data_IF_146862394566
#
_entry.id   IF_146862394566
#
_cell.length_a   1.000
_cell.length_b   1.000
_cell.length_c   1.000
_cell.angle_alpha   90.00
_cell.angle_beta   90.00
_cell.angle_gamma   90.00
#
_symmetry.space_group_name_H-M   'P 1'
#
loop_
_entity.id
_entity.type
_entity.pdbx_description
1 polymer ?
#
# COMPACT_ATOMS: atom_id res chain seq x y z
N UNK A 1 4.67 15.00 12.30
CA UNK A 1 5.41 15.68 10.85
C UNK A 1 6.77 15.51 10.59
N UNK A 2 7.38 15.34 11.79
CA UNK A 2 9.19 15.21 11.46
C UNK A 2 9.20 13.85 11.02
N UNK A 3 8.95 12.89 11.73
CA UNK A 3 8.93 11.55 10.86
C UNK A 3 8.73 11.52 10.04
N UNK A 4 7.52 11.73 9.35
CA UNK A 4 7.20 11.92 7.51
C UNK A 4 8.20 12.40 7.13
N UNK A 5 8.62 13.46 7.40
CA UNK A 5 9.98 14.29 6.70
C UNK A 5 11.40 13.25 6.35
N UNK A 6 11.46 12.81 7.49
CA UNK A 6 12.44 11.98 7.69
C UNK A 6 12.33 10.74 7.12
N UNK A 7 11.57 10.36 6.90
CA UNK A 7 11.04 8.80 6.01
C UNK A 7 11.32 9.22 4.50
N UNK A 8 9.81 10.28 4.43
CA UNK A 8 10.04 10.50 2.92
C UNK A 8 11.29 11.22 2.68
N UNK A 9 12.23 12.01 2.69
CA UNK A 9 13.40 12.43 2.50
C UNK A 9 14.33 10.91 2.16
N UNK A 10 14.51 10.42 2.91
CA UNK A 10 15.23 8.89 2.97
C UNK A 10 15.14 8.30 1.46
N UNK A 11 13.81 7.92 1.68
CA UNK A 11 12.84 7.46 -0.04
C UNK A 11 13.41 8.33 -1.28
N UNK A 12 12.93 9.74 -1.27
CA UNK A 12 13.83 10.64 -2.40
C UNK A 12 15.44 10.44 -2.70
N UNK A 13 16.06 10.32 -1.78
CA UNK A 13 17.04 9.64 -1.67
C UNK A 13 17.43 8.31 -2.50
N UNK A 14 16.78 7.51 -2.07
CA UNK A 14 16.62 5.60 -2.82
C UNK A 14 16.37 5.49 -4.07
N UNK A 15 15.32 6.62 -4.37
CA UNK A 15 14.76 7.26 -5.55
C UNK A 15 16.10 7.34 -6.50
N UNK A 16 16.45 8.27 -6.14
CA UNK A 16 17.87 8.87 -6.92
C UNK A 16 18.98 8.09 -7.25
N UNK A 17 19.19 7.00 -6.23
CA UNK A 17 20.19 5.65 -6.74
C UNK A 17 19.78 4.89 -7.05
N UNK A 18 18.43 4.51 -7.24
CA UNK A 18 17.58 3.31 -8.31
C UNK A 18 17.66 4.01 -9.39
N UNK A 19 16.78 5.13 -9.96
CA UNK A 19 17.15 5.85 -11.30
C UNK A 19 18.50 5.63 -11.83
N UNK A 20 19.80 5.81 -11.21
CA UNK A 20 20.51 6.23 -11.77
C UNK A 20 21.21 4.68 -12.02
N UNK A 21 20.64 3.73 -11.22
CA UNK A 21 20.63 2.32 -11.78
C UNK A 21 20.15 1.98 -12.77
N UNK A 22 19.09 2.21 -13.10
CA UNK A 22 17.85 1.56 -14.09
C UNK A 22 18.79 2.13 -15.48
N UNK A 23 18.92 3.58 -15.07
CA UNK A 23 19.44 4.16 -16.69
C UNK A 23 20.86 3.82 -16.91
N UNK A 24 21.99 3.64 -16.08
CA UNK A 24 23.23 2.42 -16.65
C UNK A 24 22.43 1.83 -16.94
N UNK A 25 21.64 0.72 -16.84
CA UNK A 25 21.35 -0.77 -17.58
C UNK A 25 20.34 -0.87 -18.69
N UNK A 26 19.72 0.24 -18.77
CA UNK A 26 19.08 0.94 -20.40
C UNK A 26 17.68 0.20 -20.03
N UNK A 27 17.41 0.49 -18.89
CA UNK A 27 15.96 0.19 -18.32
C UNK A 27 15.33 1.46 -17.84
N UNK A 28 15.17 2.77 -18.43
CA UNK A 28 14.88 4.04 -18.38
C UNK A 28 14.18 4.71 -19.10
N UNK A 29 13.07 3.60 -19.54
CA UNK A 29 11.45 3.37 -20.29
C UNK A 29 10.38 3.94 -19.14
N UNK A 30 9.92 5.31 -19.31
CA UNK A 30 9.13 5.62 -18.74
C UNK A 30 7.92 4.76 -18.66
N UNK A 31 7.21 4.58 -17.35
CA UNK A 31 5.90 3.39 -17.29
C UNK A 31 4.58 4.46 -17.73
N UNK A 32 4.16 3.62 -18.82
CA UNK A 32 2.80 3.75 -19.27
C UNK A 32 1.52 4.49 -18.48
N UNK A 33 1.80 3.61 -17.09
CA UNK A 33 0.52 3.50 -16.47
C UNK A 33 0.87 4.78 -15.53
N UNK A 34 2.05 5.39 -15.05
CA UNK A 34 2.39 6.68 -14.17
C UNK A 34 1.47 7.59 -15.04
N UNK A 35 0.77 8.53 -14.04
CA UNK A 35 0.29 9.83 -14.85
C UNK A 35 -0.68 9.79 -15.72
N UNK A 36 -1.22 8.52 -15.93
CA UNK A 36 -2.05 7.52 -16.98
C UNK A 36 -3.41 8.64 -16.81
N UNK A 37 -3.82 9.05 -15.66
CA UNK A 37 -5.16 9.90 -15.67
C UNK A 37 -5.29 11.15 -15.34
N UNK A 38 -5.37 11.75 -16.03
CA UNK A 38 -5.55 13.37 -15.31
C UNK A 38 -6.97 13.74 -14.04
N UNK A 39 -6.49 14.09 -13.06
CA UNK A 39 -8.10 14.14 -12.40
C UNK A 39 -8.55 15.17 -12.55
N UNK A 40 -9.64 15.25 -12.76
CA UNK A 40 -10.89 15.82 -12.64
C UNK A 40 -12.58 15.62 -12.30
N UNK A 41 -13.52 16.23 -11.93
CA UNK A 41 -14.93 15.96 -11.35
C UNK A 41 -15.65 14.82 -12.10
N UNK A 42 -15.41 14.77 -13.55
CA UNK A 42 -15.94 13.93 -14.53
C UNK A 42 -15.51 12.16 -14.60
N UNK A 43 -13.97 12.12 -14.10
CA UNK A 43 -13.08 11.20 -14.22
C UNK A 43 -14.13 9.90 -13.25
N UNK A 44 -14.46 8.81 -13.88
CA UNK A 44 -14.58 7.48 -13.18
C UNK A 44 -14.19 6.99 -12.46
N UNK A 45 -13.76 6.78 -11.06
CA UNK A 45 -13.05 5.94 -10.22
C UNK A 45 -13.20 4.47 -10.29
N UNK A 46 -14.21 3.80 -11.26
CA UNK A 46 -14.34 2.14 -11.94
C UNK A 46 -13.34 2.44 -12.81
N UNK A 47 -13.02 2.99 -13.83
CA UNK A 47 -12.37 2.96 -14.83
C UNK A 47 -11.12 2.85 -14.27
N UNK A 48 -10.55 3.75 -13.47
CA UNK A 48 -9.21 3.56 -13.01
C UNK A 48 -9.02 2.54 -12.17
N UNK A 49 -9.78 2.07 -11.19
CA UNK A 49 -9.91 0.56 -10.42
C UNK A 49 -9.92 -0.65 -11.58
N UNK A 50 -10.43 -0.61 -12.67
CA UNK A 50 -10.40 -1.31 -13.60
C UNK A 50 -9.29 -1.54 -14.86
N UNK A 51 -8.39 -0.14 -14.80
CA UNK A 51 -7.20 -0.33 -15.48
C UNK A 51 -6.31 -0.62 -14.43
N UNK A 52 -6.29 -0.42 -13.25
CA UNK A 52 -5.03 -0.67 -12.22
C UNK A 52 -5.21 -2.21 -12.24
N UNK A 53 -6.42 -3.05 -11.65
CA UNK A 53 -6.55 -3.88 -11.18
C UNK A 53 -6.40 -4.93 -12.88
N UNK A 54 -5.96 -4.44 -14.00
CA UNK A 54 -5.74 -5.20 -15.24
C UNK A 54 -4.69 -5.04 -15.39
N UNK A 55 -3.60 -3.79 -15.46
CA UNK A 55 -2.24 -3.53 -15.49
C UNK A 55 -1.69 -4.42 -14.24
N UNK A 56 -2.16 -4.80 -13.22
CA UNK A 56 -1.49 -5.56 -12.02
C UNK A 56 -1.70 -6.99 -11.88
N UNK A 57 -2.38 -7.43 -13.11
CA UNK A 57 -3.19 -8.58 -12.98
C UNK A 57 -3.91 -9.37 -12.03
N UNK A 58 -4.61 -8.39 -11.41
CA UNK A 58 -5.13 -8.53 -9.60
C UNK A 58 -6.55 -9.13 -9.95
N UNK A 59 -6.81 -10.11 -9.29
CA UNK A 59 -8.07 -10.64 -9.61
C UNK A 59 -8.41 -10.97 -7.81
N UNK A 60 -9.72 -9.89 -7.47
CA UNK A 60 -10.00 -10.02 -6.07
C UNK A 60 -10.73 -11.70 -5.41
N UNK A 61 -11.25 -12.53 -6.72
CA UNK A 61 -11.87 -13.40 -6.47
C UNK A 61 -10.81 -14.56 -6.40
N UNK A 62 -9.60 -14.51 -6.84
CA UNK A 62 -8.58 -15.35 -7.18
C UNK A 62 -7.29 -14.77 -5.80
N UNK A 63 -7.56 -13.85 -5.44
CA UNK A 63 -6.31 -12.90 -3.90
C UNK A 63 -6.85 -13.43 -3.06
N UNK A 64 -8.24 -13.32 -2.48
CA UNK A 64 -8.56 -13.16 -1.31
C UNK A 64 -8.59 -14.74 -1.00
N UNK A 65 -8.38 -15.91 -2.12
CA UNK A 65 -8.90 -17.47 -1.64
C UNK A 65 -7.76 -17.53 -0.77
N UNK A 66 -7.59 -19.00 0.50
CA UNK A 66 -6.75 -19.32 1.11
C UNK A 66 -5.64 -18.63 1.50
N UNK A 67 -5.79 -17.30 1.97
CA UNK A 67 -4.67 -16.22 2.16
C UNK A 67 -4.64 -15.73 3.65
N UNK A 68 -3.75 -15.68 4.54
CA UNK A 68 -3.84 -14.93 5.94
C UNK A 68 -3.83 -13.28 5.49
N UNK A 69 -4.23 -12.12 6.50
CA UNK A 69 -4.52 -11.14 6.05
C UNK A 69 -2.81 -10.28 6.06
N UNK A 70 -2.00 -11.96 6.50
CA UNK A 70 0.00 -11.43 6.10
C UNK A 70 0.26 -11.94 4.94
N UNK A 71 -0.19 -12.80 4.60
CA UNK A 71 0.20 -12.98 3.34
C UNK A 71 -0.79 -12.52 2.58
N UNK A 72 -1.83 -12.24 2.49
CA UNK A 72 -2.92 -11.02 1.36
C UNK A 72 -1.74 -9.78 0.68
N UNK A 73 -1.35 -9.16 2.07
CA UNK A 73 -0.16 -7.68 1.84
C UNK A 73 0.87 -8.67 0.93
N UNK A 74 1.87 -9.53 1.48
CA UNK A 74 2.95 -9.75 0.49
C UNK A 74 2.70 -10.01 -0.72
N UNK A 75 1.50 -10.98 -1.20
CA UNK A 75 0.84 -11.25 -2.52
C UNK A 75 0.25 -10.01 -3.50
N UNK A 76 -0.45 -9.33 -2.95
CA UNK A 76 -0.63 -7.75 -3.68
C UNK A 76 0.58 -6.89 -3.77
N UNK A 77 1.36 -6.85 -2.58
CA UNK A 77 2.69 -6.16 -3.01
C UNK A 77 3.44 -6.40 -4.26
N UNK A 78 3.46 -8.04 -4.03
CA UNK A 78 4.52 -8.95 -5.37
C UNK A 78 3.80 -8.36 -6.44
N UNK A 79 2.18 -8.19 -6.54
CA UNK A 79 2.27 -8.26 -8.33
C UNK A 79 2.24 -6.58 -8.18
N UNK A 80 2.17 -5.48 -7.66
CA UNK A 80 2.30 -4.44 -8.11
C UNK A 80 4.10 -4.08 -8.52
N UNK A 81 5.08 -4.69 -7.73
CA UNK A 81 6.20 -5.03 -7.85
C UNK A 81 6.45 -5.44 -9.24
N UNK A 82 5.88 -6.72 -9.76
CA UNK A 82 6.22 -6.66 -11.07
C UNK A 82 5.88 -6.40 -12.05
N UNK A 83 5.33 -4.99 -11.95
CA UNK A 83 4.68 -3.98 -12.88
C UNK A 83 5.72 -2.65 -12.59
N UNK A 84 7.08 -2.82 -12.15
CA UNK A 84 8.45 -2.33 -11.72
C UNK A 84 7.80 -0.91 -10.84
N UNK A 85 6.81 -0.95 -9.77
CA UNK A 85 6.78 0.04 -8.74
C UNK A 85 7.53 -0.71 -7.56
N UNK A 86 7.77 0.23 -6.91
CA UNK A 86 9.32 -0.36 -5.19
C UNK A 86 8.04 0.10 -4.19
N UNK A 87 8.07 -0.85 -3.73
CA UNK A 87 7.00 -1.40 -2.96
C UNK A 87 7.66 -1.91 -1.20
N UNK A 88 7.80 -0.62 -0.23
CA UNK A 88 8.51 -0.26 0.84
C UNK A 88 7.07 -0.49 1.86
N UNK A 89 7.44 -1.27 3.21
CA UNK A 89 6.56 -1.50 4.13
C UNK A 89 7.75 -1.41 5.73
N UNK A 90 7.40 -0.89 6.39
CA UNK A 90 8.05 -0.10 7.36
C UNK A 90 7.57 0.62 8.53
N UNK A 91 7.58 0.03 9.65
CA UNK A 91 6.92 0.95 11.02
C UNK A 91 8.02 1.45 11.70
N UNK A 92 9.30 1.80 11.68
CA UNK A 92 9.96 2.19 12.30
C UNK A 92 11.09 3.63 11.43
N UNK A 93 11.30 4.29 11.82
CA UNK A 93 12.55 5.26 10.48
C UNK A 93 14.07 4.36 11.26
N UNK A 94 14.20 4.49 9.84
CA UNK A 94 15.21 3.17 9.31
C UNK A 94 15.08 1.87 9.79
N UNK A 95 15.96 1.77 10.72
CA UNK A 95 16.31 0.44 11.25
C UNK A 95 15.70 0.60 12.95
N UNK A 96 15.75 1.16 13.54
CA UNK A 96 15.71 1.40 14.95
C UNK A 96 14.10 1.49 15.75
N UNK A 97 14.20 0.51 16.06
CA UNK A 97 12.80 0.08 16.63
C UNK A 97 12.29 1.05 17.57
N UNK A 98 13.07 1.60 18.32
CA UNK A 98 12.62 2.82 19.11
C UNK A 98 12.02 3.55 18.53
N UNK A 99 11.98 4.03 17.68
CA UNK A 99 11.38 5.37 16.60
C UNK A 99 10.38 4.67 15.41
N UNK A 100 9.24 4.09 16.44
CA UNK A 100 8.13 3.85 15.72
C UNK A 100 7.11 5.20 15.05
N UNK A 101 7.14 4.81 13.80
CA UNK A 101 6.31 5.60 13.17
C UNK A 101 4.89 5.40 13.63
N UNK A 102 4.09 6.84 13.54
CA UNK A 102 2.61 7.04 14.24
C UNK A 102 1.54 7.21 13.09
N UNK A 103 0.62 6.11 12.91
CA UNK A 103 -0.39 5.92 12.03
C UNK A 103 -1.24 7.26 11.82
N UNK A 104 -0.99 8.04 13.00
CA UNK A 104 -1.68 9.51 12.73
C UNK A 104 -1.41 10.81 12.33
N UNK A 105 0.24 10.39 11.49
CA UNK A 105 0.82 11.11 11.42
C UNK A 105 1.02 10.86 9.57
N UNK A 106 1.14 9.88 9.19
CA UNK A 106 0.81 9.34 7.96
C UNK A 106 0.48 7.55 7.94
N UNK A 107 -0.38 7.20 6.81
CA UNK A 107 -0.52 5.23 6.64
C UNK A 107 0.50 4.93 5.64
N UNK A 108 0.86 5.96 4.64
CA UNK A 108 1.50 5.57 3.36
C UNK A 108 1.94 6.59 2.74
N UNK A 109 2.75 6.79 1.98
CA UNK A 109 2.58 7.58 0.21
C UNK A 109 3.36 7.09 -0.77
N UNK A 110 3.22 8.21 -1.53
CA UNK A 110 3.68 7.34 -3.04
C UNK A 110 4.63 8.95 -3.45
N UNK A 111 5.69 8.32 -4.01
CA UNK A 111 6.61 9.46 -5.07
C UNK A 111 6.20 8.99 -6.80
N UNK A 112 5.53 9.82 -6.97
CA UNK A 112 5.08 9.40 -8.84
C UNK A 112 6.24 9.97 -9.74
N UNK A 113 7.43 8.84 -9.78
CA UNK A 113 8.03 8.73 -10.69
C UNK A 113 8.28 7.63 -12.05
N UNK A 114 8.25 8.73 -13.09
CA UNK A 114 8.07 7.74 -14.35
C UNK A 114 8.68 6.62 -14.77
N UNK A 115 9.94 6.53 -13.86
CA UNK A 115 11.24 5.69 -14.11
C UNK A 115 11.18 4.48 -12.97
N UNK A 116 10.74 5.06 -11.83
CA UNK A 116 11.24 4.29 -10.30
C UNK A 116 10.16 5.05 -9.74
N UNK A 117 8.48 4.63 -9.70
CA UNK A 117 7.53 4.91 -8.89
C UNK A 117 8.17 4.22 -7.66
N UNK A 118 7.81 4.86 -6.27
CA UNK A 118 8.25 4.36 -5.03
C UNK A 118 6.58 4.57 -4.33
N UNK A 119 6.58 3.38 -3.38
CA UNK A 119 5.10 3.29 -2.22
C UNK A 119 5.77 2.74 -1.23
N UNK A 120 5.34 3.58 -0.45
CA UNK A 120 5.72 3.35 1.38
C UNK A 120 4.35 3.13 1.92
N UNK A 121 4.41 2.27 2.97
CA UNK A 121 3.58 1.44 3.96
C UNK A 121 3.97 1.56 5.37
N UNK A 122 3.12 2.18 5.91
CA UNK A 122 3.46 2.24 7.25
C UNK A 122 3.08 0.73 8.10
N UNK A 123 3.95 0.13 8.08
CA UNK A 123 3.99 -0.80 8.81
C UNK A 123 3.19 -1.24 10.27
N UNK A 124 2.65 -0.15 10.80
CA UNK A 124 2.22 0.13 12.36
C UNK A 124 0.63 0.21 12.48
N UNK A 125 0.10 0.55 11.20
CA UNK A 125 -1.30 0.15 11.25
C UNK A 125 -1.52 -1.35 10.83
N UNK A 126 -2.72 -1.34 11.16
CA UNK A 126 -3.46 -3.04 11.35
C UNK A 126 -3.17 -3.47 9.38
N UNK A 127 -3.56 -4.95 9.45
CA UNK A 127 -2.87 -5.17 8.24
C UNK A 127 -3.75 -5.00 7.26
N UNK A 128 -5.44 -5.04 7.55
CA UNK A 128 -6.45 -4.69 6.42
C UNK A 128 -6.21 -3.39 6.15
N UNK A 129 -5.92 -2.33 6.83
CA UNK A 129 -5.27 -1.21 6.74
C UNK A 129 -4.41 -1.11 5.62
N UNK A 130 -3.28 -1.85 6.11
CA UNK A 130 -1.98 -2.06 4.83
C UNK A 130 -2.53 -1.99 4.13
N UNK A 131 -3.17 -2.94 3.48
CA UNK A 131 -3.68 -3.49 1.67
C UNK A 131 -4.27 -2.35 1.32
N UNK A 132 -5.17 -1.71 2.40
CA UNK A 132 -5.94 -0.75 1.58
C UNK A 132 -5.33 0.54 1.22
N UNK A 133 -4.23 1.04 2.01
CA UNK A 133 -3.09 1.93 2.23
C UNK A 133 -2.70 1.85 0.44
N UNK A 134 -1.90 0.72 0.48
CA UNK A 134 -1.41 0.18 -0.90
C UNK A 134 -1.98 0.57 -2.22
N UNK A 135 -3.17 0.19 -2.24
CA UNK A 135 -3.77 0.65 -3.60
C UNK A 135 -4.49 1.92 -3.02
N UNK A 136 -4.40 2.73 -2.05
CA UNK A 136 -4.87 3.99 -2.34
C UNK A 136 -3.55 4.89 -2.87
N UNK A 137 -2.00 4.36 -2.81
CA UNK A 137 -1.23 5.02 -2.95
C UNK A 137 -0.57 4.30 -4.61
N UNK A 138 -1.41 3.31 -5.03
CA UNK A 138 -1.20 3.06 -6.45
C UNK A 138 -2.11 3.85 -7.16
N UNK A 139 -3.53 4.46 -6.82
CA UNK A 139 -3.94 5.00 -7.19
C UNK A 139 -3.34 6.71 -7.58
N UNK A 140 -2.37 7.08 -6.76
CA UNK A 140 -2.05 8.45 -6.56
C UNK A 140 -1.07 8.18 -7.92
N UNK A 141 -0.35 6.97 -7.87
CA UNK A 141 0.77 7.12 -9.36
C UNK A 141 0.11 7.06 -10.41
N UNK A 142 -0.96 6.66 -10.62
CA UNK A 142 -2.15 6.70 -12.25
C UNK A 142 -2.69 7.95 -12.12
N UNK A 143 -2.57 8.70 -11.15
CA UNK A 143 -3.34 10.54 -11.13
C UNK A 143 -2.01 10.83 -11.49
N UNK A 144 -0.74 10.61 -11.38
CA UNK A 144 0.34 11.05 -10.99
C UNK A 144 0.65 12.16 -10.17
N UNK A 145 0.29 12.34 -8.88
CA UNK A 145 -0.34 13.19 -7.89
C UNK A 145 0.27 12.45 -6.93
N UNK A 146 1.78 13.15 -6.56
CA UNK A 146 2.38 12.80 -4.90
C UNK A 146 1.37 13.36 -3.58
N UNK A 147 1.45 12.09 -2.96
CA UNK A 147 0.51 12.19 -1.55
C UNK A 147 1.01 13.49 -0.81
N UNK A 148 1.50 14.45 -0.86
CA UNK A 148 2.66 15.49 -0.23
C UNK A 148 1.51 16.52 -0.43
N UNK A 149 0.74 16.96 -1.64
CA UNK A 149 0.52 18.46 -1.97
C UNK A 149 -0.59 18.76 -1.19
N UNK A 150 -0.73 20.03 -0.83
CA UNK A 150 -1.54 20.69 0.07
C UNK A 150 -2.60 21.30 -0.64
N UNK A 151 -4.01 21.54 0.49
CA UNK A 151 -5.16 22.24 0.50
C UNK A 151 -6.34 21.70 -0.39
N UNK A 152 -7.36 22.49 -1.12
CA UNK A 152 -8.50 22.05 -1.42
C UNK A 152 -8.79 20.82 -2.40
N UNK A 153 -7.91 21.03 -3.44
CA UNK A 153 -7.39 20.05 -4.53
C UNK A 153 -7.12 18.58 -3.95
N UNK A 154 -6.80 18.69 -2.82
CA UNK A 154 -6.26 17.40 -2.08
C UNK A 154 -7.54 16.36 -1.52
N UNK A 155 -8.50 16.91 -0.96
CA UNK A 155 -9.64 16.60 -0.81
C UNK A 155 -10.06 16.12 -1.60
N UNK A 156 -10.53 16.09 -2.73
CA UNK A 156 -11.19 15.90 -3.68
C UNK A 156 -10.50 14.38 -4.11
N UNK A 157 -9.24 14.49 -4.57
CA UNK A 157 -7.86 13.68 -5.16
C UNK A 157 -7.92 12.43 -3.69
N UNK A 158 -7.75 12.85 -3.00
CA UNK A 158 -8.12 11.86 -1.54
C UNK A 158 -9.10 11.02 -1.80
N UNK A 159 -10.52 11.33 -1.78
CA UNK A 159 -11.38 10.92 -1.89
C UNK A 159 -11.89 10.04 -3.32
N UNK A 160 -11.44 10.24 -4.25
CA UNK A 160 -11.06 9.83 -4.91
C UNK A 160 -10.27 8.54 -5.21
N UNK A 161 -9.00 8.56 -4.73
CA UNK A 161 -8.16 7.69 -4.48
C UNK A 161 -8.61 6.71 -3.39
N UNK A 162 -9.44 6.84 -2.58
CA UNK A 162 -10.09 5.86 -1.52
C UNK A 162 -11.21 4.78 -1.78
N UNK A 163 -11.64 5.67 -3.10
CA UNK A 163 -13.38 5.34 -3.99
C UNK A 163 -12.44 4.23 -5.11
N UNK A 164 -10.91 4.54 -5.47
CA UNK A 164 -10.51 3.65 -6.56
C UNK A 164 -9.81 2.34 -5.51
N UNK A 165 -9.38 2.32 -4.51
CA UNK A 165 -9.15 1.62 -3.77
C UNK A 165 -10.16 0.55 -3.01
N UNK A 166 -11.13 1.26 -2.75
CA UNK A 166 -12.52 0.67 -2.55
C UNK A 166 -13.02 -0.65 -2.92
N UNK A 167 -13.22 0.17 -4.45
CA UNK A 167 -13.68 -0.18 -5.70
C UNK A 167 -12.50 -1.98 -6.26
N UNK A 168 -11.37 -1.08 -6.16
CA UNK A 168 -10.21 -2.37 -6.02
C UNK A 168 -10.69 -3.94 -5.49
N UNK A 169 -10.77 -3.49 -4.35
CA UNK A 169 -10.87 -4.40 -3.11
C UNK A 169 -11.89 -5.32 -2.90
N UNK A 170 -13.13 -4.12 -3.16
CA UNK A 170 -14.76 -4.50 -2.97
C UNK A 170 -15.51 -3.98 -3.90
N UNK A 171 -15.39 -4.73 -5.51
CA UNK A 171 -15.95 -4.29 -6.30
C UNK A 171 -17.65 -4.70 -6.05
N UNK A 172 -18.33 -3.14 -6.38
CA UNK A 172 -19.99 -3.24 -6.46
C UNK A 172 -20.69 -4.66 -6.67
N UNK A 173 -20.39 -5.18 -7.61
CA UNK A 173 -21.33 -6.68 -8.36
C UNK A 173 -20.43 -7.97 -6.93
N UNK A 174 -19.74 -7.48 -6.74
CA UNK A 174 -19.27 -9.44 -5.92
C UNK A 174 -19.29 -8.96 -4.82
N UNK A 175 -19.35 -7.65 -4.14
CA UNK A 175 -20.02 -6.99 -2.84
C UNK A 175 -20.83 -7.67 -2.39
N UNK A 176 -21.78 -6.89 -3.26
CA UNK A 176 -23.57 -7.53 -3.32
C UNK A 176 -23.81 -8.93 -3.18
N UNK A 177 -23.25 -9.51 -3.61
CA UNK A 177 -23.70 -10.69 -3.97
C UNK A 177 -23.47 -11.73 -3.05
N UNK A 178 -21.86 -11.51 -2.26
CA UNK A 178 -20.98 -12.00 -0.71
C UNK A 178 -22.00 -11.30 0.03
N UNK A 179 -23.23 -10.25 -0.01
CA UNK A 179 -23.79 -8.98 1.02
C UNK A 179 -24.83 -9.91 1.29
N UNK A 180 -25.86 -10.83 0.00
CA UNK A 180 -27.07 -11.38 -0.56
C UNK A 180 -26.53 -12.89 0.16
N UNK A 181 -25.62 -13.50 0.37
CA UNK A 181 -25.02 -14.86 0.70
C UNK A 181 -24.31 -15.01 2.53
N UNK A 182 -24.70 -13.86 2.77
CA UNK A 182 -24.01 -13.62 4.19
C UNK A 182 -25.15 -14.33 5.16
N UNK A 183 -24.85 -15.30 6.11
CA UNK A 183 -25.54 -15.88 6.86
C UNK A 183 -26.00 -15.46 8.04
N UNK A 184 -26.06 -13.77 7.98
CA UNK A 184 -26.23 -13.16 9.32
C UNK A 184 -27.40 -12.12 8.85
N UNK A 185 -28.74 -12.51 9.37
CA UNK A 185 -29.58 -10.79 8.45
C UNK A 185 -29.17 -9.78 9.57
N UNK A 186 -28.68 -9.57 10.94
CA UNK A 186 -28.51 -8.97 11.19
C UNK A 186 -27.31 -8.15 10.45
N UNK A 187 -27.26 -6.51 10.10
CA UNK A 187 -26.22 -5.94 9.46
C UNK A 187 -25.13 -5.63 9.90
N UNK A 188 -25.08 -5.59 11.46
CA UNK A 188 -23.88 -5.43 12.29
C UNK A 188 -22.62 -6.83 11.56
N UNK A 189 -23.65 -7.80 12.29
CA UNK A 189 -22.94 -9.39 11.98
C UNK A 189 -22.06 -9.32 10.63
N UNK A 190 -23.29 -8.96 9.65
CA UNK A 190 -23.16 -9.23 8.26
C UNK A 190 -22.19 -8.62 7.65
N UNK A 191 -21.54 -6.86 8.22
CA UNK A 191 -20.53 -6.42 8.00
C UNK A 191 -19.27 -7.30 8.73
N UNK A 192 -19.45 -7.67 9.52
CA UNK A 192 -18.20 -8.64 10.37
C UNK A 192 -18.00 -9.65 9.25
N UNK A 193 -18.69 -10.38 8.92
CA UNK A 193 -18.47 -11.69 7.84
C UNK A 193 -18.07 -11.28 6.78
N UNK A 194 -18.47 -10.01 5.79
CA UNK A 194 -18.44 -9.94 4.54
C UNK A 194 -16.97 -9.12 4.32
N UNK A 195 -16.53 -8.43 5.70
CA UNK A 195 -15.42 -7.72 5.94
C UNK A 195 -14.36 -8.74 6.27
N UNK A 196 -14.24 -9.98 6.42
CA UNK A 196 -13.69 -11.12 6.40
C UNK A 196 -13.15 -11.42 4.95
N UNK A 197 -14.26 -11.87 4.34
CA UNK A 197 -14.47 -12.35 3.46
C UNK A 197 -13.30 -11.56 2.12
N UNK A 198 -13.55 -9.96 2.05
CA UNK A 198 -12.58 -9.42 1.40
C UNK A 198 -10.90 -9.05 1.90
N UNK A 199 -10.92 -9.72 3.42
CA UNK A 199 -9.67 -9.22 4.62
C UNK A 199 -9.58 -7.61 4.41
N UNK A 200 -10.84 -6.80 4.49
CA UNK A 200 -10.52 -5.01 5.00
C UNK A 200 -11.13 -5.39 6.30
N UNK A 201 -10.70 -4.11 6.40
CA UNK A 201 -11.57 -3.61 8.11
C UNK A 201 -13.02 -3.48 7.69
N UNK A 202 -13.78 -3.99 8.89
CA UNK A 202 -14.92 -3.61 9.50
C UNK A 202 -16.20 -2.41 9.04
N UNK A 203 -14.90 -1.11 9.39
CA UNK A 203 -15.31 -0.03 9.02
C UNK A 203 -15.11 -0.01 7.18
N UNK A 204 -14.43 0.03 6.82
CA UNK A 204 -14.11 0.05 5.22
C UNK A 204 -15.45 -1.12 4.34
N UNK A 205 -15.47 -1.81 5.07
CA UNK A 205 -16.93 -2.23 4.73
C UNK A 205 -17.87 -2.46 5.11
N UNK A 206 -18.53 -1.28 5.98
CA UNK A 206 -19.53 -0.71 6.46
C UNK A 206 -19.55 0.80 5.58
N UNK A 207 -18.94 1.14 4.78
CA UNK A 207 -18.40 2.33 4.35
C UNK A 207 -19.46 1.78 3.24
N UNK A 208 -18.65 0.64 2.71
CA UNK A 208 -19.02 0.30 1.47
C UNK A 208 -20.20 -0.28 1.47
N UNK A 209 -20.89 -0.58 2.13
CA UNK A 209 -22.16 -1.23 2.42
C UNK A 209 -22.96 -0.07 2.55
N UNK A 210 -22.62 1.03 3.19
CA UNK A 210 -23.67 2.29 3.23
C UNK A 210 -23.75 2.95 2.03
N UNK A 211 -22.50 3.39 0.71
CA UNK A 211 -22.57 3.27 -0.53
C UNK A 211 -23.76 2.91 -1.50
N UNK A 212 -23.60 1.48 -1.10
CA UNK A 212 -24.76 0.65 -1.53
C UNK A 212 -26.12 0.57 -1.01
N UNK A 213 -26.52 1.54 -0.42
CA UNK A 213 -27.83 1.45 0.50
C UNK A 213 -28.51 0.39 1.01
N UNK A 214 -27.03 -0.80 1.91
CA UNK A 214 -27.45 -1.89 2.18
C UNK A 214 -27.66 -1.61 3.67
N UNK A 215 -27.23 -0.59 4.17
CA UNK A 215 -26.99 -0.68 5.93
C UNK A 215 -27.46 1.30 6.31
N UNK A 216 -28.12 1.21 6.92
CA UNK A 216 -28.27 2.88 7.67
C UNK A 216 -27.24 3.45 8.02
N UNK A 217 -26.56 4.41 8.44
CA UNK A 217 -25.85 5.47 8.43
C UNK A 217 -26.10 5.36 10.80
N UNK A 218 -26.23 4.97 11.13
CA UNK A 218 -26.66 4.16 12.81
C UNK A 218 -25.76 3.20 12.82
N UNK A 219 -25.82 1.82 11.86
CA UNK A 219 -24.61 1.26 11.73
C UNK A 219 -23.49 1.34 11.54
N UNK A 220 -23.38 2.32 10.78
CA UNK A 220 -21.72 2.52 10.66
C UNK A 220 -21.12 3.37 11.54
N UNK A 221 -21.97 4.25 12.53
CA UNK A 221 -22.01 4.64 13.63
C UNK A 221 -21.09 4.17 14.94
N UNK A 222 -22.00 3.09 15.22
CA UNK A 222 -21.71 1.78 15.78
C UNK A 222 -20.11 0.83 15.17
N UNK A 223 -20.26 0.89 14.04
CA UNK A 223 -18.93 -0.17 13.66
C UNK A 223 -17.63 0.83 14.17
N UNK A 224 -17.57 1.96 13.49
CA UNK A 224 -16.95 3.02 13.52
C UNK A 224 -16.56 3.47 15.13
N UNK A 225 -16.99 4.04 16.27
CA UNK A 225 -16.88 3.51 17.66
C UNK A 225 -16.34 2.10 18.43
N UNK A 226 -16.64 1.39 17.52
CA UNK A 226 -16.05 -0.13 17.55
C UNK A 226 -14.64 -0.55 17.43
N UNK A 227 -14.31 0.67 15.95
CA UNK A 227 -13.14 0.38 15.56
C UNK A 227 -12.30 1.27 15.86
N UNK A 228 -12.63 2.23 16.71
CA UNK A 228 -11.75 3.38 17.74
C UNK A 228 -11.45 2.90 18.92
N UNK A 229 -12.71 2.23 19.50
CA UNK A 229 -12.29 1.66 20.98
C UNK A 229 -11.54 0.24 21.42
N UNK A 230 -11.16 -0.23 20.12
CA UNK A 230 -9.96 -1.66 20.04
C UNK A 230 -8.61 -1.56 20.33
N UNK A 231 -8.11 -2.31 21.74
CA UNK A 231 -6.86 -2.19 21.63
C UNK A 231 -5.76 -2.39 20.41
N UNK A 232 -5.07 -1.69 20.29
CA UNK A 232 -3.71 -1.86 19.19
C UNK A 232 -3.58 -3.21 19.72
N UNK A 233 -3.39 -4.43 18.78
CA UNK A 233 -2.67 -5.23 19.36
C UNK A 233 -1.02 -5.15 18.97
N UNK A 234 0.24 -5.54 20.39
CA UNK A 234 1.53 -5.42 19.75
C UNK A 234 1.47 -6.57 18.40
N UNK A 235 1.73 -6.23 18.16
CA UNK A 235 2.69 -7.25 16.78
C UNK A 235 4.68 -8.27 17.55
N UNK A 236 4.21 -9.23 17.97
CA UNK A 236 5.52 -9.78 18.00
C UNK A 236 6.69 -9.46 16.90
N UNK A 237 7.58 -8.90 16.85
CA UNK A 237 8.89 -8.23 16.23
C UNK A 237 9.17 -10.38 15.29
N UNK A 238 8.71 -10.01 13.93
CA UNK A 238 9.34 -11.11 13.37
C UNK A 238 11.30 -10.84 13.46
N UNK A 239 12.36 -12.02 12.55
CA UNK A 239 13.38 -11.99 12.42
C UNK A 239 13.78 -10.98 11.78
N UNK A 240 15.06 -10.07 11.83
CA UNK A 240 15.41 -9.72 11.10
C UNK A 240 16.02 -9.51 9.38
N UNK A 241 16.17 -10.65 9.79
CA UNK A 241 16.15 -11.11 7.86
C UNK A 241 15.15 -11.45 7.04
N UNK A 242 13.92 -12.06 7.31
CA UNK A 242 12.90 -12.55 6.69
C UNK A 242 12.18 -10.81 7.14
N UNK A 243 12.31 -9.96 7.84
CA UNK A 243 11.62 -8.40 7.90
C UNK A 243 12.35 -7.63 6.64
N UNK A 244 13.83 -7.23 6.62
CA UNK A 244 15.12 -7.03 5.84
C UNK A 244 14.18 -6.38 4.09
N UNK A 245 14.07 -7.38 3.39
CA UNK A 245 13.49 -7.34 2.25
C UNK A 245 12.05 -6.73 2.31
N UNK A 246 11.59 -7.36 2.91
CA UNK A 246 9.88 -6.32 2.97
C UNK A 246 9.80 -5.07 2.99
N UNK A 247 11.12 -4.13 4.53
CA UNK A 247 11.40 -3.03 4.67
C UNK A 247 12.00 -2.33 3.36
N UNK A 248 12.84 -2.82 2.57
CA UNK A 248 13.54 -2.09 1.38
C UNK A 248 13.07 -2.52 0.35
N UNK A 249 11.94 -3.02 -0.03
CA UNK A 249 11.32 -3.66 -1.49
C UNK A 249 12.13 -4.66 -2.00
N UNK A 250 11.61 -6.24 -1.76
CA UNK A 250 12.09 -7.24 -2.07
C UNK A 250 13.03 -7.10 -3.76
N UNK A 251 12.52 -6.44 -4.56
CA UNK A 251 13.36 -6.12 -5.85
C UNK A 251 14.41 -5.59 -5.87
N UNK A 252 14.38 -4.12 -4.77
CA UNK A 252 15.55 -3.26 -4.57
C UNK A 252 16.79 -4.64 -4.21
N UNK A 253 16.40 -4.63 -2.77
CA UNK A 253 17.12 -5.58 -2.11
C UNK A 253 17.52 -6.66 -3.01
N UNK A 254 17.10 -7.38 -3.72
CA UNK A 254 17.72 -8.22 -4.60
C UNK A 254 18.44 -7.56 -5.48
N UNK A 255 18.50 -6.65 -6.30
CA UNK A 255 19.14 -5.50 -7.10
C UNK A 255 20.60 -4.97 -6.12
N UNK A 256 20.76 -4.64 -5.52
CA UNK A 256 21.64 -3.59 -4.11
C UNK A 256 22.38 -4.75 -4.43
N UNK A 257 22.16 -6.12 -3.51
CA UNK A 257 22.59 -7.47 -2.96
C UNK A 257 23.25 -8.04 -4.66
N UNK A 258 22.62 -7.74 -6.00
CA UNK A 258 23.41 -8.25 -6.86
C UNK A 258 24.75 -7.44 -7.59
N UNK A 259 24.57 -6.01 -7.25
CA UNK A 259 25.59 -5.18 -7.32
C UNK A 259 26.97 -5.38 -6.55
N UNK A 260 26.47 -5.24 -5.36
CA UNK A 260 27.18 -5.64 -4.29
C UNK A 260 28.09 -6.45 -4.65
N UNK A 261 27.96 -7.89 -4.62
CA UNK A 261 28.22 -8.89 -5.01
C UNK A 261 29.18 -9.84 -5.82
N UNK A 262 28.76 -8.86 -7.05
CA UNK A 262 29.38 -8.47 -8.66
C UNK A 262 30.62 -7.29 -8.74
N UNK A 263 30.66 -6.43 -7.02
CA UNK A 263 31.67 -5.37 -6.82
C UNK A 263 31.13 -4.25 -7.89
N UNK A 264 30.19 -4.14 -8.79
CA UNK A 264 29.55 -3.02 -9.21
C UNK A 264 29.09 -1.88 -8.17
N UNK A 265 28.85 -2.05 -7.03
CA UNK A 265 28.09 -1.21 -5.79
C UNK A 265 29.43 -1.88 -4.38
N UNK A 266 30.05 -0.45 -4.12
CA UNK A 266 30.81 -0.87 -2.74
C UNK A 266 29.28 -1.30 -1.78
N UNK A 267 30.46 -2.18 -0.64
CA UNK A 267 29.47 -2.60 0.09
C UNK A 267 29.00 -1.80 1.21
N UNK A 268 29.59 -0.69 1.48
CA UNK A 268 29.21 0.56 2.52
C UNK A 268 28.12 1.03 1.90
N UNK A 269 27.78 1.56 0.35
CA UNK A 269 26.88 2.16 -0.16
C UNK A 269 25.57 1.41 -0.16
N UNK A 270 25.74 0.04 -0.63
CA UNK A 270 24.85 -1.03 -0.16
C UNK A 270 24.02 -1.00 1.14
N UNK A 271 25.35 -0.75 1.68
CA UNK A 271 24.34 -0.80 3.84
C UNK A 271 24.02 0.36 3.65
N UNK A 272 23.87 1.46 3.45
CA UNK A 272 23.19 2.81 3.52
C UNK A 272 21.70 2.57 2.93
N UNK A 273 22.33 2.19 1.12
CA UNK A 273 20.84 1.70 0.94
C UNK A 273 19.65 1.20 1.79
N UNK A 274 20.20 -0.25 2.16
CA UNK A 274 19.20 -1.34 2.42
C UNK A 274 18.99 -0.88 4.67
N UNK A 275 19.53 0.14 4.75
CA UNK A 275 19.49 0.90 6.20
C UNK A 275 20.61 -0.46 6.89
N UNK A 276 21.53 -0.83 6.45
CA UNK A 276 21.90 -1.95 7.58
C UNK A 276 23.76 -1.70 7.60
N UNK A 277 24.42 -2.31 8.20
CA UNK A 277 25.83 -2.27 8.35
C UNK A 277 26.46 -3.43 7.01
N UNK A 278 27.85 -2.50 6.73
CA UNK A 278 28.08 -3.43 5.18
C UNK A 278 28.73 -4.74 5.26
N UNK A 279 28.88 -5.17 6.86
CA UNK A 279 29.22 -6.42 6.92
C UNK A 279 27.58 -7.53 6.82
N UNK A 280 26.61 -6.81 6.97
CA UNK A 280 25.28 -7.06 7.06
C UNK A 280 24.96 -7.57 5.48
N UNK A 281 25.33 -7.33 4.81
CA UNK A 281 24.66 -7.03 3.16
C UNK A 281 25.75 -8.33 2.21
N UNK A 282 26.57 -8.68 2.76
CA UNK A 282 27.43 -10.25 2.31
C UNK A 282 26.54 -11.59 3.32
N UNK A 283 25.60 -11.47 4.44
CA UNK A 283 24.80 -12.37 5.36
C UNK A 283 23.77 -12.59 4.37
#
# INVERSE_FOLDING_TARGET
VIFFFIVYLSYEYKLGCSKDYLMENGNDDPFDFIAKFKFNRKLNYKVVATDIANTIHFDIQKEIKNVTFESYFSKVAKLIEDTGVLVFKNGVVGNNNKRKLDTREFRGFCISDSVAPIIFVNSSDALSAQVFTLFHEVAHLWLGVDGVSGWDTEKNIESFCNKVAAEILMPDNLFKSFWLNASSDNNYYRVKEVSKLFKVSDFACAIKALQLDLIERNTLEIIKDQAYNKPKKESNGGSFFNTLPVRNSPKLTNIIISKAMSQQLPLREAGVLLNVKADTVVE
#
